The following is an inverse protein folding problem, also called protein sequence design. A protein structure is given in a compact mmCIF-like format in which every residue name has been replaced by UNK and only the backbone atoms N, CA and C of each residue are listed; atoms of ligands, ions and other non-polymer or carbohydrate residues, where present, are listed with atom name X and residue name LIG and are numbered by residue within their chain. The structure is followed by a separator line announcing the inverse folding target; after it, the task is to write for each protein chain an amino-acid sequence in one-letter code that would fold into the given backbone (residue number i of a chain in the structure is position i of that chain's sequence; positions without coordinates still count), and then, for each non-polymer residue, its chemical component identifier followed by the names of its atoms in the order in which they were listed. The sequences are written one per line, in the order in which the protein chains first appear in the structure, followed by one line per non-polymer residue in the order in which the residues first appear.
data_IF_869215964946
#
_entry.id   IF_869215964946
#
_cell.length_a   1.000
_cell.length_b   1.000
_cell.length_c   1.000
_cell.angle_alpha   90.00
_cell.angle_beta   90.00
_cell.angle_gamma   90.00
#
_symmetry.space_group_name_H-M   'P 1'
#
loop_
_entity.id
_entity.type
_entity.pdbx_description
1 polymer ?
#
# COMPACT_ATOMS: atom_id res chain seq x y z
N UNK A 1 -3.21 18.13 17.57
CA UNK A 1 -4.40 17.40 17.39
C UNK A 1 -4.44 15.93 17.79
N UNK A 2 -5.58 15.72 18.04
CA UNK A 2 -5.66 13.96 18.09
C UNK A 2 -6.72 13.66 16.70
N UNK A 3 -6.01 13.15 15.69
CA UNK A 3 -6.45 12.55 14.45
C UNK A 3 -7.19 11.02 14.28
N UNK A 4 -8.25 10.69 14.21
CA UNK A 4 -8.41 9.41 13.75
C UNK A 4 -7.45 8.65 12.76
N UNK A 5 -7.49 8.02 12.28
CA UNK A 5 -6.74 7.57 10.71
C UNK A 5 -8.07 6.01 10.84
N UNK A 6 -8.87 5.82 9.64
CA UNK A 6 -9.34 4.74 9.23
C UNK A 6 -9.35 4.26 8.02
N UNK A 7 -8.74 2.70 7.88
CA UNK A 7 -9.05 2.14 6.67
C UNK A 7 -9.74 1.07 6.86
N UNK A 8 -10.93 1.01 5.87
CA UNK A 8 -11.90 0.14 5.72
C UNK A 8 -11.53 -0.59 4.69
N UNK A 9 -11.05 -1.92 4.51
CA UNK A 9 -11.31 -3.45 3.87
C UNK A 9 -12.60 -4.00 3.46
N UNK A 10 -12.78 -5.16 2.86
CA UNK A 10 -13.95 -5.57 2.35
C UNK A 10 -14.56 -6.26 3.48
N UNK A 11 -13.49 -6.64 4.51
CA UNK A 11 -13.85 -7.89 6.06
C UNK A 11 -13.45 -6.85 7.06
N UNK A 12 -12.43 -5.99 6.87
CA UNK A 12 -11.62 -5.52 7.77
C UNK A 12 -11.89 -4.29 8.29
N UNK A 13 -11.37 -3.78 9.35
CA UNK A 13 -11.38 -1.87 9.61
C UNK A 13 -9.85 -1.94 10.60
N UNK A 14 -8.77 -1.02 10.13
CA UNK A 14 -7.52 -0.91 10.94
C UNK A 14 -7.87 0.44 11.01
N UNK A 15 -7.35 0.78 12.69
CA UNK A 15 -7.66 2.22 13.28
C UNK A 15 -6.21 2.42 13.73
N UNK A 16 -6.03 3.84 13.83
CA UNK A 16 -5.03 4.66 14.62
C UNK A 16 -5.20 5.93 15.08
N UNK A 17 -5.67 5.95 16.12
CA UNK A 17 -5.84 7.78 16.89
C UNK A 17 -3.98 8.27 17.03
N UNK A 18 -4.07 9.42 16.51
CA UNK A 18 -2.54 9.91 16.41
C UNK A 18 -3.07 11.31 17.07
N UNK A 19 -1.65 11.49 17.82
CA UNK A 19 -1.31 13.32 18.26
C UNK A 19 -0.59 13.53 17.19
N UNK A 20 -0.77 14.45 16.68
CA UNK A 20 -0.55 15.31 15.53
C UNK A 20 0.95 15.92 15.75
N UNK A 21 0.67 16.60 17.01
CA UNK A 21 1.65 17.36 17.31
C UNK A 21 3.35 16.61 17.46
N UNK A 22 3.04 15.47 18.33
CA UNK A 22 4.08 14.64 18.72
C UNK A 22 4.50 13.20 17.55
N UNK A 23 3.29 13.30 17.03
CA UNK A 23 3.46 11.99 16.04
C UNK A 23 2.96 10.61 16.29
N UNK A 24 2.91 10.60 17.61
CA UNK A 24 2.68 9.63 18.56
C UNK A 24 1.68 8.76 18.57
N UNK A 25 1.64 7.65 18.11
CA UNK A 25 0.25 6.58 18.21
C UNK A 25 0.12 6.92 19.83
N UNK A 26 -1.54 6.65 20.06
CA UNK A 26 -2.02 7.10 21.07
C UNK A 26 -2.99 5.91 21.32
N UNK A 27 -3.59 5.27 20.00
CA UNK A 27 -4.18 4.19 20.48
C UNK A 27 -4.40 3.07 18.96
N UNK A 28 -4.53 2.27 19.07
CA UNK A 28 -4.50 1.60 17.77
C UNK A 28 -5.34 0.05 17.67
N UNK A 29 -6.26 -0.32 16.27
CA UNK A 29 -6.66 -1.70 16.64
C UNK A 29 -7.10 -2.44 15.13
N UNK A 30 -7.48 -2.98 15.19
CA UNK A 30 -8.49 -4.01 13.79
C UNK A 30 -9.64 -5.14 14.37
N UNK A 31 -10.68 -4.36 13.50
CA UNK A 31 -11.44 -4.97 13.41
C UNK A 31 -11.41 -6.58 11.96
N UNK A 32 -11.76 -7.55 12.88
CA UNK A 32 -11.78 -8.72 11.59
C UNK A 32 -12.46 -9.26 10.95
N UNK A 33 -12.78 -10.06 9.77
CA UNK A 33 -13.81 -10.95 10.07
C UNK A 33 -15.26 -10.05 9.94
N UNK A 34 -15.33 -8.70 9.50
CA UNK A 34 -16.94 -8.07 9.96
C UNK A 34 -17.89 -8.83 8.40
N UNK A 35 -19.08 -9.07 8.79
CA UNK A 35 -19.84 -9.46 7.89
C UNK A 35 -19.99 -11.26 8.36
N UNK A 36 -19.32 -11.45 9.11
CA UNK A 36 -18.88 -13.27 9.78
C UNK A 36 -19.36 -13.31 11.47
N UNK A 37 -18.32 -13.26 12.03
CA UNK A 37 -18.26 -13.48 13.51
C UNK A 37 -18.07 -12.15 14.13
N UNK A 38 -16.51 -11.39 13.71
CA UNK A 38 -15.85 -10.32 13.87
C UNK A 38 -15.21 -10.62 15.02
N UNK A 39 -14.43 -9.55 15.08
CA UNK A 39 -13.06 -9.95 16.16
C UNK A 39 -12.56 -8.22 16.38
N UNK A 40 -12.50 -7.82 17.40
CA UNK A 40 -11.52 -6.43 17.48
C UNK A 40 -10.53 -6.77 18.38
N UNK A 41 -9.78 -6.00 17.93
CA UNK A 41 -8.41 -6.06 18.65
C UNK A 41 -7.85 -4.64 18.93
N UNK A 42 -7.68 -3.96 20.17
CA UNK A 42 -7.52 -3.00 20.49
C UNK A 42 -5.98 -2.70 21.20
N UNK A 43 -5.23 -1.56 21.29
CA UNK A 43 -4.52 -1.32 22.41
C UNK A 43 -4.43 0.39 22.05
N UNK A 44 -4.51 0.28 23.46
CA UNK A 44 -4.20 2.01 24.25
C UNK A 44 -2.39 1.72 24.59
N UNK A 45 -1.90 2.88 23.88
CA UNK A 45 -0.66 2.75 24.21
C UNK A 45 0.00 2.83 25.57
N UNK A 46 0.91 2.27 26.19
CA UNK A 46 0.99 1.92 27.39
C UNK A 46 0.22 0.80 28.55
N UNK A 47 -0.97 0.49 28.13
CA UNK A 47 -2.01 -0.50 28.31
C UNK A 47 -1.58 -2.19 27.65
N UNK A 48 -2.22 -2.63 28.23
CA UNK A 48 -1.99 -4.29 27.53
C UNK A 48 -3.11 -4.27 26.34
N UNK A 49 -2.53 -5.06 25.35
CA UNK A 49 -3.71 -5.39 24.27
C UNK A 49 -4.50 -6.04 24.56
N UNK A 50 -5.75 -5.64 24.26
CA UNK A 50 -7.01 -7.29 24.29
C UNK A 50 -7.45 -7.48 22.87
N UNK A 51 -7.93 -8.76 22.77
CA UNK A 51 -9.04 -8.96 21.92
C UNK A 51 -10.68 -9.61 22.29
N UNK A 52 -11.35 -9.36 21.29
CA UNK A 52 -13.06 -9.68 22.22
C UNK A 52 -13.73 -10.30 20.46
N UNK A 53 -14.28 -10.90 20.47
CA UNK A 53 -15.22 -11.58 19.42
C UNK A 53 -16.39 -10.58 19.50
N UNK A 54 -16.35 -9.87 19.10
CA UNK A 54 -17.83 -8.57 18.75
C UNK A 54 -18.78 -9.11 17.32
N UNK A 55 -20.19 -9.26 17.32
CA UNK A 55 -20.61 -9.49 15.97
C UNK A 55 -20.38 -8.05 15.43
N UNK A 56 -20.34 -8.33 14.32
CA UNK A 56 -19.75 -6.96 13.61
C UNK A 56 -20.47 -7.09 11.86
N UNK A 57 -21.82 -7.05 11.87
CA UNK A 57 -22.46 -7.52 10.91
C UNK A 57 -22.15 -6.65 9.70
N UNK A 58 -21.39 -5.25 10.05
CA UNK A 58 -21.20 -4.16 8.87
C UNK A 58 -20.47 -3.62 9.14
N UNK A 59 -19.36 -2.51 8.93
CA UNK A 59 -19.03 -1.43 8.68
C UNK A 59 -19.67 -0.49 9.76
N UNK A 60 -20.60 -0.09 9.74
CA UNK A 60 -21.05 0.35 10.70
C UNK A 60 -20.99 0.23 12.38
N UNK A 61 -21.40 -1.09 12.42
CA UNK A 61 -21.32 -1.66 13.33
C UNK A 61 -19.56 -1.68 13.95
N UNK A 62 -18.90 -2.09 13.08
CA UNK A 62 -17.08 -2.30 13.53
C UNK A 62 -16.57 -1.01 13.48
N UNK A 63 -17.25 0.31 13.03
CA UNK A 63 -16.86 1.56 13.81
C UNK A 63 -17.47 2.18 15.04
N UNK A 64 -18.46 1.83 15.59
CA UNK A 64 -19.36 1.71 16.80
C UNK A 64 -18.34 1.09 17.64
N UNK A 65 -17.99 -0.33 17.45
CA UNK A 65 -16.94 -1.08 18.30
C UNK A 65 -15.84 -0.11 18.37
N UNK A 66 -14.89 0.71 17.57
CA UNK A 66 -13.77 1.07 17.32
C UNK A 66 -14.20 2.42 18.39
N UNK A 67 -14.74 3.44 18.52
CA UNK A 67 -15.29 4.33 19.52
C UNK A 67 -15.74 3.76 21.00
N UNK A 68 -16.64 2.57 20.47
CA UNK A 68 -16.97 2.34 22.01
C UNK A 68 -15.32 1.32 22.84
N UNK A 69 -14.34 1.14 21.87
CA UNK A 69 -13.02 0.57 22.79
C UNK A 69 -12.12 2.18 23.08
N UNK A 70 -12.34 3.40 22.30
CA UNK A 70 -11.57 4.55 22.76
C UNK A 70 -12.31 5.11 23.67
N UNK A 71 -13.05 4.83 23.94
CA UNK A 71 -14.22 5.17 25.46
C UNK A 71 -14.11 4.34 26.55
N UNK A 72 -13.79 3.29 26.57
CA UNK A 72 -13.46 2.61 27.85
C UNK A 72 -12.95 3.08 28.79
N UNK A 73 -13.14 2.94 29.33
CA UNK A 73 -13.41 3.46 31.08
C UNK A 73 -11.97 2.92 31.64
N UNK A 74 -11.23 1.88 31.06
CA UNK A 74 -10.38 1.30 32.23
C UNK A 74 -9.25 0.83 30.67
N UNK A 75 -9.65 0.53 30.10
CA UNK A 75 -8.85 0.46 28.59
C UNK A 75 -8.79 1.68 27.31
N UNK A 76 -9.80 2.41 27.16
CA UNK A 76 -9.64 3.68 26.07
C UNK A 76 -9.09 4.51 26.23
N UNK A 77 -9.16 5.38 25.59
CA UNK A 77 -7.75 6.18 24.73
C UNK A 77 -8.11 7.82 25.15
N UNK A 78 -9.37 7.62 25.22
CA UNK A 78 -9.81 9.16 25.59
C UNK A 78 -11.35 9.11 26.76
N UNK A 79 -12.07 10.15 26.92
CA UNK A 79 -12.93 10.13 27.37
C UNK A 79 -14.13 10.83 27.11
N UNK A 80 -14.22 11.69 25.67
CA UNK A 80 -15.04 11.94 24.92
C UNK A 80 -15.23 11.62 23.75
N UNK A 81 -15.67 11.84 22.55
CA UNK A 81 -15.58 11.58 21.36
C UNK A 81 -15.17 13.02 20.78
N UNK A 82 -15.58 14.00 22.03
CA UNK A 82 -14.92 15.36 20.70
C UNK A 82 -13.26 16.03 21.14
N UNK A 83 -12.82 14.77 21.73
CA UNK A 83 -11.45 14.93 21.79
C UNK A 83 -10.72 14.38 20.46
N UNK A 84 -11.61 14.11 19.52
CA UNK A 84 -11.20 13.76 17.91
C UNK A 84 -11.33 14.88 17.41
N UNK A 85 -10.04 15.66 16.64
CA UNK A 85 -10.00 16.68 15.99
C UNK A 85 -10.76 16.63 14.62
N UNK A 86 -10.28 15.39 14.20
CA UNK A 86 -10.23 15.74 12.69
C UNK A 86 -10.41 13.49 12.38
N UNK A 87 -10.89 13.29 11.39
CA UNK A 87 -10.73 11.77 10.60
C UNK A 87 -10.06 12.15 9.88
N UNK A 88 -9.06 11.18 9.11
CA UNK A 88 -8.62 10.16 8.12
C UNK A 88 -8.90 9.69 7.22
N UNK A 89 -9.17 9.25 6.20
CA UNK A 89 -9.76 7.89 5.42
C UNK A 89 -9.02 7.82 4.66
N UNK A 90 -8.62 6.85 4.47
CA UNK A 90 -7.73 5.80 3.53
C UNK A 90 -9.36 5.31 2.47
N UNK A 91 -9.07 6.07 1.31
CA UNK A 91 -9.88 5.41 0.37
C UNK A 91 -8.43 5.04 -1.19
N UNK A 92 -9.24 3.88 -1.59
CA UNK A 92 -8.26 2.89 -2.66
C UNK A 92 -8.27 3.72 -3.92
N UNK A 93 -9.46 4.35 -4.33
CA UNK A 93 -9.70 5.04 -5.81
C UNK A 93 -10.30 5.91 -5.58
N UNK A 94 -9.80 7.23 -6.44
CA UNK A 94 -10.15 8.41 -6.76
C UNK A 94 -10.08 8.61 -8.00
N UNK A 95 -9.95 7.35 -9.19
CA UNK A 95 -10.21 7.94 -10.62
C UNK A 95 -9.37 8.89 -10.72
N UNK A 96 -9.51 10.03 -11.98
CA UNK A 96 -8.97 10.96 -12.65
C UNK A 96 -9.18 12.27 -11.82
N UNK A 97 -10.61 12.00 -10.87
CA UNK A 97 -10.93 13.44 -10.23
C UNK A 97 -9.97 13.77 -9.05
N UNK A 98 -9.47 12.99 -8.44
CA UNK A 98 -8.74 12.89 -6.92
C UNK A 98 -6.94 13.29 -7.33
N UNK A 99 -6.53 13.91 -7.33
CA UNK A 99 -4.55 14.16 -7.60
C UNK A 99 -4.25 14.46 -6.14
N UNK A 100 -5.12 14.66 -5.40
CA UNK A 100 -4.16 15.28 -3.80
C UNK A 100 -5.36 14.51 -3.12
N UNK A 101 -5.62 14.39 -1.56
CA UNK A 101 -6.16 14.26 -0.62
C UNK A 101 -7.55 15.59 -0.56
N UNK A 102 -8.66 15.45 0.31
CA UNK A 102 -9.55 16.60 -0.11
C UNK A 102 -10.43 16.64 0.74
N UNK A 103 -10.84 17.84 1.63
CA UNK A 103 -11.78 17.70 2.76
C UNK A 103 -13.27 16.87 2.14
N UNK A 104 -14.14 15.80 3.14
CA UNK A 104 -15.24 14.92 2.76
C UNK A 104 -16.02 16.33 2.63
N UNK A 105 -17.01 16.05 1.33
CA UNK A 105 -18.21 16.50 1.66
C UNK A 105 -19.42 15.75 0.59
N UNK A 106 -20.29 15.92 0.43
CA UNK A 106 -21.50 15.61 -0.45
C UNK A 106 -21.11 15.35 -1.75
N UNK A 107 -20.56 16.37 -2.29
CA UNK A 107 -19.93 15.97 -3.57
C UNK A 107 -18.79 15.24 -3.68
N UNK A 108 -17.90 15.07 -2.75
CA UNK A 108 -16.38 14.06 -2.53
C UNK A 108 -17.36 12.99 -2.53
N UNK A 109 -18.07 12.67 -2.17
CA UNK A 109 -18.58 11.40 -1.55
C UNK A 109 -19.23 10.85 -2.95
N UNK A 110 -20.02 11.64 -3.90
CA UNK A 110 -20.68 10.91 -5.01
C UNK A 110 -19.67 10.73 -5.95
N UNK A 111 -18.37 11.59 -5.70
CA UNK A 111 -17.57 11.24 -6.78
C UNK A 111 -16.45 9.99 -6.33
N UNK A 112 -16.45 9.88 -5.59
CA UNK A 112 -16.27 8.50 -4.76
C UNK A 112 -16.78 7.21 -5.20
N UNK A 113 -17.69 7.76 -4.74
CA UNK A 113 -19.21 6.53 -5.64
C UNK A 113 -18.92 6.25 -7.15
N UNK A 114 -18.80 7.61 -7.80
CA UNK A 114 -18.48 7.12 -9.51
C UNK A 114 -17.48 6.07 -9.66
N UNK A 115 -16.06 6.28 -8.80
CA UNK A 115 -15.13 5.25 -8.72
C UNK A 115 -15.14 3.43 -8.46
N UNK A 116 -16.53 3.64 -8.02
CA UNK A 116 -16.69 2.26 -7.80
C UNK A 116 -16.38 1.66 -8.62
N UNK A 117 -16.75 1.35 -9.74
CA UNK A 117 -16.35 0.22 -11.25
C UNK A 117 -15.00 0.16 -10.93
N UNK A 118 -13.80 1.28 -10.66
CA UNK A 118 -12.74 0.84 -10.62
C UNK A 118 -12.39 0.10 -9.26
N UNK A 119 -12.55 -0.36 -8.48
CA UNK A 119 -12.57 -0.47 -6.83
C UNK A 119 -13.94 -1.01 -6.14
N UNK A 120 -14.68 -1.84 -7.14
CA UNK A 120 -15.54 -2.59 -6.73
C UNK A 120 -15.73 -3.30 -4.70
N UNK A 121 -14.55 -3.92 -5.02
CA UNK A 121 -14.11 -4.81 -3.98
C UNK A 121 -14.07 -3.41 -2.44
N UNK A 122 -13.33 -2.22 -2.77
CA UNK A 122 -13.03 -1.30 -1.65
C UNK A 122 -13.09 -0.13 -1.47
N UNK A 123 -13.90 0.30 -2.33
CA UNK A 123 -14.64 1.60 -2.60
C UNK A 123 -16.07 2.15 -1.77
N UNK A 124 -16.84 0.77 -2.12
CA UNK A 124 -17.91 1.13 -1.24
C UNK A 124 -17.42 0.84 0.45
N UNK A 125 -16.92 -0.02 0.47
CA UNK A 125 -16.90 -0.30 2.14
C UNK A 125 -16.21 1.17 2.38
N UNK A 126 -15.06 1.94 2.24
CA UNK A 126 -14.97 2.95 2.48
C UNK A 126 -15.67 4.07 2.46
N UNK A 127 -16.81 3.76 1.50
CA UNK A 127 -18.05 4.74 1.72
C UNK A 127 -19.07 4.60 3.17
N UNK A 128 -19.29 3.35 2.85
CA UNK A 128 -19.68 2.98 4.18
C UNK A 128 -19.47 3.24 5.74
N UNK A 129 -18.03 3.06 5.79
CA UNK A 129 -16.72 3.42 6.93
C UNK A 129 -17.05 5.17 6.96
N UNK A 130 -17.03 5.80 5.93
CA UNK A 130 -17.25 7.26 6.16
C UNK A 130 -18.95 7.66 6.71
N UNK A 131 -19.48 7.20 6.30
CA UNK A 131 -20.84 6.88 6.45
C UNK A 131 -20.85 7.15 7.86
N UNK A 132 -20.76 5.66 8.29
CA UNK A 132 -20.38 5.58 10.16
C UNK A 132 -19.93 6.25 10.75
N UNK A 133 -18.73 7.27 10.31
CA UNK A 133 -18.08 8.10 11.10
C UNK A 133 -19.08 9.24 11.10
N UNK A 134 -19.16 9.69 9.78
CA UNK A 134 -20.30 10.99 9.90
C UNK A 134 -21.29 11.00 11.01
N UNK A 135 -22.00 9.79 10.87
CA UNK A 135 -23.56 9.52 12.09
C UNK A 135 -22.35 9.43 13.31
N UNK A 136 -21.65 8.95 13.78
CA UNK A 136 -21.21 9.11 15.02
C UNK A 136 -20.60 10.50 15.44
N UNK A 137 -19.93 11.01 14.83
CA UNK A 137 -19.07 11.95 14.89
C UNK A 137 -19.59 13.36 14.06
N UNK A 138 -20.82 13.69 14.33
CA UNK A 138 -21.47 15.18 13.70
C UNK A 138 -20.63 15.97 13.49
N UNK A 139 -20.12 16.93 12.33
CA UNK A 139 -19.14 18.28 12.84
C UNK A 139 -17.75 17.75 12.83
N UNK A 140 -17.43 16.59 12.88
CA UNK A 140 -16.27 16.16 13.17
C UNK A 140 -15.16 16.09 11.41
N UNK A 141 -14.45 17.54 10.98
CA UNK A 141 -14.09 16.98 9.54
C UNK A 141 -13.51 16.10 9.60
N UNK A 142 -13.45 15.46 7.91
CA UNK A 142 -12.71 14.16 7.70
C UNK A 142 -12.55 14.48 6.12
N UNK A 143 -11.29 13.57 6.14
CA UNK A 143 -10.84 13.86 5.19
C UNK A 143 -10.31 12.34 4.20
N UNK A 144 -10.68 12.60 3.06
CA UNK A 144 -10.62 10.86 1.78
C UNK A 144 -8.97 11.43 1.57
N UNK A 145 -8.24 10.24 1.36
CA UNK A 145 -6.63 10.16 1.12
C UNK A 145 -6.97 9.14 0.41
N UNK A 146 -6.35 9.18 -1.13
CA UNK A 146 -6.27 8.31 -2.02
C UNK A 146 -5.75 7.36 -2.37
N UNK A 147 -5.08 6.20 -2.73
CA UNK A 147 -3.86 5.55 -2.81
C UNK A 147 -3.36 5.63 -3.65
N UNK A 148 -4.17 5.79 -4.73
CA UNK A 148 -3.81 6.73 -6.41
C UNK A 148 -3.60 8.13 -6.75
N UNK A 149 -4.24 8.89 -5.76
CA UNK A 149 -3.72 10.19 -6.12
C UNK A 149 -1.75 10.72 -6.21
N UNK A 150 -1.32 10.27 -5.42
CA UNK A 150 0.40 10.09 -5.85
C UNK A 150 0.67 10.10 -7.01
N UNK A 151 -0.12 9.15 -7.78
CA UNK A 151 0.33 8.54 -9.35
C UNK A 151 -0.46 9.47 -10.55
N UNK A 152 -1.49 9.96 -9.98
CA UNK A 152 -1.87 11.40 -11.20
C UNK A 152 -0.72 12.26 -11.64
N UNK A 153 0.59 12.37 -11.00
CA UNK A 153 1.27 13.08 -12.05
C UNK A 153 2.20 12.48 -12.87
N UNK A 154 2.18 11.04 -13.28
CA UNK A 154 2.05 10.20 -14.29
C UNK A 154 1.80 10.76 -15.81
N UNK A 155 3.05 11.17 -16.73
CA UNK A 155 2.73 11.66 -17.94
C UNK A 155 1.64 10.51 -18.61
N UNK A 156 1.21 10.71 -20.11
CA UNK A 156 0.29 10.20 -20.35
C UNK A 156 0.88 8.93 -21.05
N UNK A 157 1.92 8.79 -21.59
CA UNK A 157 2.90 7.94 -22.34
C UNK A 157 3.33 6.61 -21.38
N UNK A 158 2.99 7.02 -20.49
CA UNK A 158 3.60 6.33 -18.45
C UNK A 158 2.19 5.01 -18.26
N UNK A 159 1.04 6.06 -18.53
CA UNK A 159 -0.18 5.45 -17.82
C UNK A 159 -1.02 5.25 -19.04
N UNK A 160 -0.93 5.18 -20.56
CA UNK A 160 -2.01 4.56 -21.56
C UNK A 160 -1.32 3.43 -21.99
N UNK A 161 -2.78 2.58 -21.81
CA UNK A 161 -2.05 0.94 -22.13
C UNK A 161 -2.26 1.15 -23.83
N UNK A 162 -1.21 0.64 -24.31
CA UNK A 162 -1.85 0.44 -26.30
C UNK A 162 -2.69 -0.60 -26.39
N UNK A 163 -3.73 -0.12 -25.98
CA UNK A 163 -5.29 -0.67 -26.85
C UNK A 163 -5.94 0.46 -27.37
N UNK A 164 -7.07 0.09 -27.91
CA UNK A 164 -7.31 0.91 -28.84
C UNK A 164 -8.11 2.08 -28.03
N UNK A 165 -7.44 3.41 -28.01
CA UNK A 165 -7.71 4.43 -27.49
C UNK A 165 -9.24 4.94 -26.42
N UNK A 166 -9.94 4.41 -27.44
CA UNK A 166 -11.36 4.68 -27.01
C UNK A 166 -12.26 3.96 -26.23
N UNK A 167 -10.75 3.03 -25.43
CA UNK A 167 -11.38 1.86 -24.18
C UNK A 167 -10.98 3.37 -23.06
N UNK A 168 -9.80 3.82 -22.87
CA UNK A 168 -9.35 4.93 -22.29
C UNK A 168 -10.75 6.17 -22.33
N UNK A 169 -11.10 6.94 -23.30
CA UNK A 169 -12.28 7.79 -23.56
C UNK A 169 -13.08 7.31 -22.92
N UNK A 170 -14.16 5.89 -23.22
CA UNK A 170 -14.84 5.75 -23.02
C UNK A 170 -15.17 5.38 -21.30
N UNK A 171 -13.73 4.23 -21.20
CA UNK A 171 -13.78 3.48 -19.47
C UNK A 171 -12.89 4.29 -18.63
N UNK A 172 -12.13 4.85 -19.25
CA UNK A 172 -11.20 5.43 -18.57
C UNK A 172 -10.18 4.24 -18.11
N UNK A 173 -9.92 3.45 -19.19
CA UNK A 173 -8.60 2.35 -18.77
C UNK A 173 -7.77 2.69 -19.15
N UNK A 174 -6.39 2.65 -18.29
CA UNK A 174 -5.04 3.47 -18.11
C UNK A 174 -4.74 3.07 -16.54
N UNK A 175 -3.08 2.95 -16.47
CA UNK A 175 -2.89 2.53 -15.60
C UNK A 175 -3.09 4.07 -14.18
N UNK A 176 -3.43 3.21 -13.08
CA UNK A 176 -3.76 4.13 -12.47
C UNK A 176 -2.45 4.06 -10.71
N UNK A 177 -1.83 3.10 -10.70
CA UNK A 177 -1.18 2.69 -9.34
C UNK A 177 -1.73 2.69 -7.85
N UNK A 178 -1.05 2.17 -7.56
CA UNK A 178 -1.47 2.22 -5.99
C UNK A 178 -0.69 2.21 -5.14
N UNK A 179 -0.93 2.30 -3.57
CA UNK A 179 0.05 2.13 -2.14
C UNK A 179 1.02 4.00 -2.30
N UNK A 180 -0.02 5.19 -3.14
CA UNK A 180 0.23 6.24 -3.52
C UNK A 180 0.72 6.66 -2.07
N UNK A 181 -0.07 6.80 -1.31
CA UNK A 181 0.47 7.21 0.37
C UNK A 181 2.07 7.00 0.45
N UNK A 182 2.18 5.53 0.77
CA UNK A 182 3.33 5.03 1.02
C UNK A 182 4.75 5.38 0.01
N UNK A 183 4.51 5.36 -1.21
CA UNK A 183 4.95 5.81 -2.24
C UNK A 183 5.80 7.31 -1.97
N UNK A 184 4.48 8.19 -1.59
CA UNK A 184 4.69 10.13 -1.49
C UNK A 184 5.69 9.88 0.04
N UNK A 185 5.16 9.26 1.02
CA UNK A 185 5.75 9.30 2.71
C UNK A 185 7.37 8.85 2.67
N UNK A 186 7.75 7.82 1.72
CA UNK A 186 8.99 7.19 1.67
C UNK A 186 9.87 8.24 0.73
N UNK A 187 9.60 8.28 -0.41
CA UNK A 187 10.15 9.03 -1.06
C UNK A 187 10.66 10.63 -0.40
N UNK A 188 9.19 11.25 0.42
CA UNK A 188 10.35 12.09 0.62
C UNK A 188 10.57 12.18 1.48
N UNK A 189 10.54 11.21 2.81
CA UNK A 189 11.68 10.02 3.41
C UNK A 189 13.65 10.45 3.15
N UNK A 190 13.43 9.38 2.06
CA UNK A 190 14.50 9.29 1.31
C UNK A 190 15.52 10.50 1.11
N UNK A 191 14.34 11.47 0.45
CA UNK A 191 15.49 12.80 -0.34
C UNK A 191 16.09 13.06 1.11
N UNK A 192 15.29 12.93 2.31
CA UNK A 192 15.56 13.75 3.73
C UNK A 192 17.39 12.81 3.78
N UNK A 193 17.08 11.51 3.80
CA UNK A 193 18.19 11.02 4.38
C UNK A 193 19.42 10.55 3.36
N UNK A 194 19.56 10.96 1.94
CA UNK A 194 20.47 11.54 1.31
C UNK A 194 20.46 12.46 1.14
N UNK A 195 20.01 13.73 1.66
CA UNK A 195 20.68 15.29 1.94
C UNK A 195 20.27 15.61 0.96
N UNK A 196 18.83 15.66 -0.14
CA UNK A 196 18.86 16.66 -1.13
C UNK A 196 17.58 16.57 -1.26
N UNK A 197 17.29 17.77 -2.04
CA UNK A 197 15.74 18.46 -2.25
C UNK A 197 15.21 17.61 -2.98
N UNK A 198 13.67 17.14 -2.85
CA UNK A 198 13.07 15.93 -3.57
C UNK A 198 13.09 16.30 -4.86
N UNK A 199 12.83 17.91 -5.29
CA UNK A 199 12.73 18.09 -6.59
C UNK A 199 14.25 18.01 -7.69
N UNK A 200 15.17 17.82 -6.94
CA UNK A 200 16.59 17.90 -7.88
C UNK A 200 16.61 15.93 -7.48
N UNK A 201 16.09 15.46 -7.41
CA UNK A 201 16.24 13.93 -7.20
C UNK A 201 15.17 12.55 -8.29
N UNK A 202 16.26 11.37 -8.30
CA UNK A 202 15.26 10.70 -9.04
C UNK A 202 15.31 9.09 -7.90
N UNK A 203 14.22 8.80 -7.47
CA UNK A 203 14.22 7.31 -7.18
C UNK A 203 13.49 6.90 -7.39
N UNK A 204 13.63 5.56 -7.17
CA UNK A 204 12.78 4.23 -6.92
C UNK A 204 12.31 3.86 -5.52
N UNK A 205 10.97 3.67 -5.12
CA UNK A 205 10.28 3.09 -3.77
C UNK A 205 10.06 1.36 -4.30
N UNK A 206 10.66 0.80 -3.99
CA UNK A 206 10.16 -0.47 -3.75
C UNK A 206 9.26 -1.01 -2.47
N UNK A 207 7.88 -0.66 -2.39
CA UNK A 207 6.62 -0.92 -1.43
C UNK A 207 6.45 -2.42 -1.83
N UNK A 208 7.01 -3.50 -1.05
CA UNK A 208 6.95 -4.99 -0.95
C UNK A 208 6.64 -5.50 0.54
N UNK A 209 5.53 -5.50 -0.05
CA UNK A 209 4.38 -6.35 1.41
C UNK A 209 3.53 -7.89 0.27
N UNK A 210 2.56 -8.19 0.96
CA UNK A 210 2.18 -9.12 0.66
C UNK A 210 0.89 -8.58 -0.30
N UNK A 211 0.37 -7.49 -0.85
CA UNK A 211 0.46 -6.46 -2.17
C UNK A 211 2.09 -5.74 -2.33
N UNK A 212 2.34 -5.62 -3.35
CA UNK A 212 3.90 -4.98 -3.96
C UNK A 212 3.70 -4.33 -4.70
N UNK A 213 4.47 -3.45 -5.37
CA UNK A 213 4.48 -2.12 -5.88
C UNK A 213 6.03 -1.44 -5.76
N UNK A 214 6.16 -0.85 -7.29
CA UNK A 214 7.37 -0.44 -7.17
C UNK A 214 7.30 1.12 -8.27
N UNK A 215 7.20 2.20 -7.52
CA UNK A 215 7.28 3.62 -8.20
C UNK A 215 8.66 4.21 -8.29
N UNK A 216 8.56 4.96 -9.38
CA UNK A 216 9.69 5.64 -10.21
C UNK A 216 9.25 7.40 -9.68
N UNK A 217 9.97 7.78 -8.95
CA UNK A 217 9.80 9.28 -8.26
C UNK A 217 11.10 10.17 -9.24
N UNK A 218 10.15 10.99 -9.79
CA UNK A 218 11.15 12.02 -10.63
C UNK A 218 10.99 13.33 -9.95
N UNK A 219 11.78 14.04 -9.02
CA UNK A 219 11.52 15.60 -9.03
C UNK A 219 10.47 15.47 -7.65
N UNK A 220 10.00 14.74 -7.08
CA UNK A 220 8.98 14.27 -6.11
C UNK A 220 7.47 14.09 -6.87
N UNK A 221 7.91 13.70 -7.89
CA UNK A 221 6.46 13.29 -8.44
C UNK A 221 6.75 12.10 -9.05
N UNK A 222 5.62 11.17 -8.83
CA UNK A 222 5.46 9.89 -9.46
C UNK A 222 5.40 9.89 -10.92
N UNK A 223 6.34 9.12 -11.46
CA UNK A 223 6.34 9.46 -13.24
C UNK A 223 6.09 8.08 -14.02
N UNK A 224 6.43 6.86 -13.34
CA UNK A 224 5.68 5.74 -13.52
C UNK A 224 5.69 4.79 -12.31
N UNK A 225 4.19 3.83 -12.47
CA UNK A 225 4.53 2.44 -11.34
C UNK A 225 3.76 1.24 -11.55
N UNK A 226 4.23 0.24 -10.86
CA UNK A 226 3.97 -0.85 -11.75
C UNK A 226 2.99 -1.83 -11.47
N UNK A 227 1.95 -1.30 -10.80
CA UNK A 227 0.61 -1.49 -10.49
C UNK A 227 -0.45 -0.71 -11.41
N UNK A 228 -1.21 -1.58 -12.04
CA UNK A 228 -2.06 -1.33 -13.24
C UNK A 228 -3.72 -0.22 -13.18
N UNK A 229 -4.30 -0.53 -13.69
CA UNK A 229 -5.95 -0.11 -14.37
C UNK A 229 -6.60 -0.61 -12.38
N UNK A 230 -5.76 -2.11 -11.96
CA UNK A 230 -5.77 -2.82 -10.41
C UNK A 230 -4.15 -3.13 -9.98
N UNK A 231 -4.54 -3.38 -8.82
CA UNK A 231 -3.36 -3.90 -8.27
C UNK A 231 -3.07 -5.26 -8.37
N UNK A 232 -3.75 -5.88 -9.56
CA UNK A 232 -3.13 -7.36 -10.07
C UNK A 232 -1.68 -7.13 -11.07
N UNK A 233 -1.55 -5.76 -11.64
CA UNK A 233 -0.31 -5.85 -12.73
C UNK A 233 0.80 -5.14 -11.53
N UNK A 234 1.77 -5.92 -12.73
CA UNK A 234 3.37 -5.45 -11.82
C UNK A 234 4.12 -6.43 -11.30
N UNK A 235 4.30 -6.23 -10.20
CA UNK A 235 5.09 -6.93 -9.44
C UNK A 235 4.42 -9.00 -9.03
N UNK A 236 4.37 -9.85 -9.32
CA UNK A 236 4.24 -11.20 -8.70
C UNK A 236 3.84 -10.57 -6.91
N UNK A 237 2.76 -10.92 -6.71
CA UNK A 237 2.51 -10.73 -5.22
C UNK A 237 2.56 -12.22 -4.15
N UNK A 238 1.97 -11.88 -2.74
CA UNK A 238 2.02 -13.69 -2.15
C UNK A 238 1.10 -14.32 -2.99
N UNK A 239 -0.48 -13.62 -3.18
CA UNK A 239 -1.01 -14.21 -4.59
C UNK A 239 -1.85 -14.20 -5.45
N UNK A 240 -1.04 -12.70 -5.93
CA UNK A 240 -1.26 -12.00 -7.54
C UNK A 240 -0.39 -11.94 -8.13
N UNK A 241 -0.53 -12.73 -9.62
CA UNK A 241 0.32 -12.90 -10.36
C UNK A 241 1.21 -11.91 -10.72
N UNK A 242 0.90 -10.49 -10.69
CA UNK A 242 1.72 -10.00 -11.50
C UNK A 242 1.82 -9.72 -13.21
N UNK A 243 2.59 -9.33 -13.75
CA UNK A 243 2.22 -9.19 -15.17
C UNK A 243 2.51 -10.69 -16.05
N UNK A 244 1.49 -10.87 -16.71
CA UNK A 244 1.55 -12.16 -17.25
C UNK A 244 0.99 -11.20 -19.04
N UNK A 245 1.59 -12.52 -19.75
CA UNK A 245 0.79 -12.71 -21.49
C UNK A 245 -0.11 -12.83 -20.94
N UNK A 246 -1.33 -11.73 -21.69
CA UNK A 246 -3.18 -11.42 -21.62
C UNK A 246 -3.39 -13.39 -22.20
N UNK A 247 -2.79 -13.82 -23.23
CA UNK A 247 -3.09 -14.95 -24.14
C UNK A 247 -3.56 -15.82 -23.20
N UNK A 248 -2.66 -15.90 -21.85
CA UNK A 248 -2.60 -17.28 -20.73
C UNK A 248 -4.42 -17.29 -20.66
N UNK A 249 -4.79 -16.01 -20.59
CA UNK A 249 -6.68 -16.19 -20.19
C UNK A 249 -7.59 -16.95 -21.24
N UNK A 250 -7.36 -16.53 -22.46
CA UNK A 250 -7.78 -17.56 -23.18
C UNK A 250 -7.16 -18.84 -23.32
N UNK A 251 -6.02 -19.11 -23.18
CA UNK A 251 -5.36 -20.38 -23.14
C UNK A 251 -5.73 -21.31 -22.55
N UNK A 252 -6.06 -20.93 -20.71
CA UNK A 252 -6.75 -21.58 -19.66
C UNK A 252 -7.83 -21.78 -19.72
N UNK A 253 -8.57 -20.74 -20.82
CA UNK A 253 -10.55 -21.18 -20.81
C UNK A 253 -10.76 -22.09 -21.76
N UNK A 254 -9.94 -21.95 -22.57
CA UNK A 254 -10.33 -23.06 -23.92
C UNK A 254 -9.11 -24.62 -22.86
N UNK A 255 -8.44 -24.72 -22.28
CA UNK A 255 -7.99 -25.63 -21.32
C UNK A 255 -9.17 -26.63 -20.38
N UNK A 256 -9.52 -25.60 -19.45
CA UNK A 256 -10.29 -25.80 -18.60
C UNK A 256 -11.67 -25.69 -18.76
N UNK A 257 -12.24 -24.87 -19.40
CA UNK A 257 -13.61 -24.85 -19.59
C UNK A 257 -13.88 -23.59 -18.65
N UNK A 258 -13.07 -22.70 -18.47
CA UNK A 258 -13.35 -21.53 -16.58
C UNK A 258 -14.01 -20.09 -17.83
N UNK A 259 -14.57 -19.78 -17.09
CA UNK A 259 -14.88 -17.98 -17.19
C UNK A 259 -13.65 -17.00 -17.25
N UNK A 260 -13.70 -16.13 -17.57
CA UNK A 260 -12.51 -14.93 -17.69
C UNK A 260 -13.02 -14.20 -15.77
N UNK A 261 -13.56 -14.66 -14.98
CA UNK A 261 -13.74 -13.96 -13.94
C UNK A 261 -13.42 -14.96 -13.21
N UNK A 262 -13.26 -16.39 -13.71
CA UNK A 262 -13.05 -17.66 -12.54
C UNK A 262 -10.89 -17.71 -13.00
N UNK A 263 -10.92 -17.35 -14.32
CA UNK A 263 -9.59 -17.22 -14.41
C UNK A 263 -8.82 -15.84 -13.41
N UNK A 264 -9.21 -14.37 -13.57
CA UNK A 264 -9.15 -13.59 -12.85
C UNK A 264 -9.12 -13.73 -11.30
N UNK A 265 -9.78 -14.64 -10.69
CA UNK A 265 -9.84 -14.77 -9.65
C UNK A 265 -8.11 -15.85 -9.08
N UNK A 266 -8.47 -16.64 -10.35
CA UNK A 266 -7.22 -17.41 -9.64
C UNK A 266 -5.68 -16.74 -9.94
N UNK A 267 -5.81 -15.84 -10.71
CA UNK A 267 -4.64 -14.36 -10.87
C UNK A 267 -4.84 -13.96 -9.73
N UNK A 268 -5.80 -13.19 -8.94
CA UNK A 268 -5.52 -12.23 -7.83
C UNK A 268 -5.68 -13.19 -6.63
N UNK A 269 -5.90 -14.51 -6.59
CA UNK A 269 -5.85 -15.61 -5.31
C UNK A 269 -5.32 -16.68 -4.88
N UNK A 270 -5.05 -17.47 -5.94
CA UNK A 270 -4.16 -18.48 -6.06
C UNK A 270 -3.08 -18.55 -7.19
N UNK A 271 -2.41 -17.18 -7.44
CA UNK A 271 -1.06 -17.01 -7.61
C UNK A 271 0.25 -16.80 -6.96
N UNK A 272 0.69 -15.65 -7.71
CA UNK A 272 1.92 -15.32 -7.07
C UNK A 272 2.85 -16.36 -6.70
N UNK A 273 3.51 -15.80 -5.01
CA UNK A 273 4.44 -16.55 -4.68
C UNK A 273 4.21 -17.87 -4.28
N UNK A 274 2.83 -17.78 -3.67
CA UNK A 274 1.96 -18.73 -2.87
C UNK A 274 1.68 -19.86 -4.43
N UNK A 275 1.30 -19.43 -5.04
CA UNK A 275 1.07 -20.27 -6.45
C UNK A 275 1.77 -20.91 -7.09
N UNK A 276 3.69 -20.43 -6.71
CA UNK A 276 4.65 -20.78 -7.62
C UNK A 276 5.07 -21.94 -6.60
N UNK A 277 4.63 -21.05 -5.24
CA UNK A 277 5.54 -22.41 -4.12
C UNK A 277 4.75 -23.44 -3.49
N UNK A 278 3.32 -23.38 -3.47
CA UNK A 278 2.48 -24.09 -3.63
C UNK A 278 2.68 -24.55 -1.90
N UNK A 279 3.14 -23.49 -1.53
CA UNK A 279 3.48 -23.76 0.40
C UNK A 279 2.63 -22.36 0.86
N UNK A 280 3.09 -21.15 0.53
CA UNK A 280 2.53 -20.10 1.34
C UNK A 280 2.65 -18.64 0.36
N UNK A 281 1.81 -18.00 0.98
CA UNK A 281 2.03 -16.41 0.94
C UNK A 281 2.88 -15.91 1.60
N UNK A 282 3.44 -16.34 2.95
CA UNK A 282 4.53 -15.65 3.46
C UNK A 282 5.92 -15.66 3.25
N UNK A 283 6.82 -15.10 2.76
CA UNK A 283 7.69 -14.75 2.78
C UNK A 283 8.79 -15.52 3.81
N UNK A 284 8.62 -15.92 5.00
CA UNK A 284 8.92 -16.40 6.31
C UNK A 284 9.29 -18.05 5.82
N UNK A 285 8.35 -18.03 5.50
CA UNK A 285 7.62 -19.66 5.08
C UNK A 285 8.44 -20.35 3.63
N UNK A 286 8.38 -19.42 2.69
CA UNK A 286 9.54 -19.73 1.48
C UNK A 286 10.90 -19.93 2.25
N UNK A 287 11.16 -18.39 2.54
CA UNK A 287 12.82 -18.91 2.84
C UNK A 287 13.32 -20.19 3.85
N UNK A 288 12.67 -20.39 4.76
CA UNK A 288 12.56 -21.27 5.63
C UNK A 288 12.70 -22.94 4.79
N UNK A 289 11.60 -23.20 4.04
CA UNK A 289 11.38 -23.97 2.94
C UNK A 289 12.28 -24.17 2.06
N UNK A 290 13.25 -22.80 1.43
CA UNK A 290 14.30 -22.83 0.48
C UNK A 290 15.71 -23.25 0.99
N UNK A 291 15.71 -23.41 2.64
CA UNK A 291 16.63 -23.86 3.23
C UNK A 291 16.99 -24.85 3.57
N UNK A 292 15.13 -25.58 3.14
CA UNK A 292 15.00 -27.23 3.73
C UNK A 292 15.07 -28.17 2.24
N UNK A 293 15.96 -26.97 0.99
CA UNK A 293 15.75 -27.45 0.17
C UNK A 293 14.91 -27.77 -1.13
N UNK A 294 13.05 -26.90 -0.74
CA UNK A 294 12.50 -27.06 -1.33
C UNK A 294 12.58 -25.48 -2.79
N UNK A 295 12.86 -26.40 -3.96
CA UNK A 295 13.25 -25.90 -5.83
C UNK A 295 11.81 -24.99 -5.59
N UNK A 296 10.47 -25.48 -5.00
CA UNK A 296 9.86 -24.67 -5.92
C UNK A 296 9.46 -23.19 -4.85
N UNK A 297 9.84 -22.88 -3.35
CA UNK A 297 10.07 -22.05 -2.34
C UNK A 297 10.98 -21.21 -3.13
N UNK A 298 12.51 -21.98 -3.41
CA UNK A 298 13.38 -21.03 -4.17
C UNK A 298 12.82 -20.03 -5.08
N UNK A 299 12.26 -21.05 -6.34
CA UNK A 299 12.07 -20.77 -7.73
C UNK A 299 11.04 -19.42 -7.31
N UNK A 300 10.32 -19.82 -6.52
CA UNK A 300 9.42 -18.65 -6.22
C UNK A 300 9.97 -16.87 -5.66
N UNK A 301 10.93 -17.15 -4.99
CA UNK A 301 11.61 -15.80 -4.45
C UNK A 301 12.42 -15.62 -5.50
N UNK A 302 13.38 -16.68 -6.82
CA UNK A 302 13.58 -16.06 -7.40
C UNK A 302 13.07 -15.39 -8.54
N UNK A 303 11.74 -15.60 -9.00
CA UNK A 303 10.88 -14.57 -9.87
C UNK A 303 10.14 -13.91 -9.27
N UNK A 304 10.49 -13.38 -8.40
CA UNK A 304 10.14 -12.54 -7.06
C UNK A 304 10.68 -11.12 -7.20
N UNK A 305 12.21 -11.55 -6.74
CA UNK A 305 13.37 -10.52 -6.79
C UNK A 305 13.72 -10.30 -8.31
N UNK A 306 13.60 -11.12 -9.32
CA UNK A 306 14.24 -10.90 -10.31
C UNK A 306 13.17 -9.73 -11.51
N UNK A 307 11.93 -10.15 -11.16
CA UNK A 307 10.86 -8.91 -11.41
C UNK A 307 10.75 -7.61 -10.41
N UNK A 308 11.94 -7.63 -9.22
CA UNK A 308 11.83 -5.90 -8.67
C UNK A 308 13.14 -6.09 -9.34
N UNK A 309 14.08 -6.61 -9.88
CA UNK A 309 15.69 -6.20 -10.34
C UNK A 309 14.89 -5.51 -11.72
N UNK A 310 13.88 -6.49 -12.72
CA UNK A 310 13.17 -5.40 -13.76
C UNK A 310 13.14 -4.15 -13.60
N UNK A 311 12.20 -3.88 -12.64
CA UNK A 311 11.67 -3.04 -12.89
C UNK A 311 12.48 -1.58 -11.85
N UNK A 312 13.60 -2.00 -10.92
CA UNK A 312 14.70 -1.24 -10.88
C UNK A 312 15.06 -0.54 -12.14
N UNK A 313 15.85 -1.42 -13.03
CA UNK A 313 16.75 -1.49 -13.82
C UNK A 313 15.54 -0.77 -14.87
N UNK A 314 14.27 -0.92 -15.47
CA UNK A 314 12.89 -0.31 -16.31
C UNK A 314 12.94 1.17 -15.78
N UNK A 315 12.80 1.61 -14.44
CA UNK A 315 12.51 2.87 -14.02
C UNK A 315 13.77 3.81 -14.04
N UNK A 316 15.21 3.15 -13.62
CA UNK A 316 15.84 3.81 -13.09
C UNK A 316 16.15 4.57 -15.21
N UNK A 317 16.09 3.53 -16.45
CA UNK A 317 16.18 4.06 -17.59
C UNK A 317 15.00 5.27 -17.87
N UNK A 318 14.02 4.68 -17.33
CA UNK A 318 12.43 5.63 -17.82
C UNK A 318 12.68 6.92 -17.16
N UNK A 319 13.46 7.29 -16.12
CA UNK A 319 14.10 8.81 -15.33
C UNK A 319 15.51 9.09 -16.33
N UNK A 320 15.85 8.17 -17.09
CA UNK A 320 17.26 8.64 -17.77
C UNK A 320 18.87 8.61 -16.21
N UNK A 321 18.56 8.13 -15.36
CA UNK A 321 19.12 8.30 -13.89
C UNK A 321 18.76 7.66 -12.62
N UNK A 322 19.22 7.84 -11.86
CA UNK A 322 18.85 6.86 -10.51
C UNK A 322 20.03 7.81 -9.28
N UNK A 323 18.87 8.34 -8.24
CA UNK A 323 20.00 8.77 -6.85
C UNK A 323 19.71 7.67 -6.00
N UNK A 324 18.86 7.42 -5.48
CA UNK A 324 18.56 6.41 -4.81
C UNK A 324 17.51 5.16 -4.50
N UNK A 325 17.06 4.00 -4.11
CA UNK A 325 16.39 3.17 -3.64
C UNK A 325 16.12 2.91 -2.36
N UNK A 326 14.79 2.94 -2.23
CA UNK A 326 13.98 2.40 -0.89
C UNK A 326 13.49 1.63 -0.86
N UNK A 327 13.55 0.44 -0.24
CA UNK A 327 12.88 -1.06 0.49
C UNK A 327 12.21 -0.54 1.62
N UNK A 328 10.68 -1.10 1.37
CA UNK A 328 9.70 -0.28 2.42
C UNK A 328 8.81 -1.50 2.42
N UNK A 329 7.88 -1.66 3.23
CA UNK A 329 6.45 -2.24 3.81
C UNK A 329 7.24 -4.00 4.44
N UNK A 330 6.36 -4.69 4.63
CA UNK A 330 6.75 -5.85 5.72
C UNK A 330 7.57 -7.12 5.12
N UNK A 331 7.91 -6.59 3.86
CA UNK A 331 9.03 -8.10 2.90
C UNK A 331 10.03 -7.16 2.89
N UNK A 332 9.98 -5.68 2.03
CA UNK A 332 11.03 -4.75 1.82
C UNK A 332 11.75 -4.23 3.38
N UNK A 333 11.55 -4.13 4.61
CA UNK A 333 11.57 -3.82 5.47
C UNK A 333 12.42 -4.58 6.28
N UNK A 334 11.77 -6.24 6.30
CA UNK A 334 12.41 -6.87 7.07
C UNK A 334 13.25 -8.34 6.68
N UNK A 335 13.02 -8.36 4.78
CA UNK A 335 13.79 -9.58 4.03
C UNK A 335 15.57 -9.03 3.79
N UNK A 336 16.37 -9.75 4.33
CA UNK A 336 17.72 -8.77 3.53
C UNK A 336 18.00 -9.66 2.49
N UNK A 337 17.37 -11.11 2.43
CA UNK A 337 17.56 -11.67 0.79
C UNK A 337 16.92 -11.21 -0.31
N UNK A 338 15.57 -11.00 0.13
CA UNK A 338 15.09 -10.33 -1.08
C UNK A 338 15.89 -9.08 -1.66
N UNK A 339 15.88 -7.89 -0.66
CA UNK A 339 16.80 -6.62 -1.22
C UNK A 339 18.37 -7.08 -1.50
N UNK A 340 18.95 -8.13 -1.04
CA UNK A 340 19.73 -8.67 -2.03
C UNK A 340 20.00 -9.08 -3.18
N UNK A 341 19.30 -10.11 -3.48
CA UNK A 341 19.05 -10.91 -4.77
C UNK A 341 18.46 -9.49 -5.73
N UNK A 342 17.39 -8.94 -5.68
CA UNK A 342 16.78 -8.13 -5.83
C UNK A 342 17.56 -6.86 -6.55
N UNK A 343 18.99 -6.56 -5.78
CA UNK A 343 19.77 -5.54 -6.51
C UNK A 343 21.10 -6.31 -6.81
N UNK A 344 21.33 -7.51 -6.68
CA UNK A 344 22.41 -8.49 -7.22
C UNK A 344 22.39 -8.27 -8.79
N UNK A 345 24.18 -8.52 -9.25
CA UNK A 345 24.58 -8.19 -10.29
C UNK A 345 24.07 -6.19 -11.27
N UNK A 346 23.56 -5.24 -10.00
CA UNK A 346 23.43 -4.40 -10.74
C UNK A 346 24.60 -3.03 -10.53
N UNK A 347 26.20 -3.23 -10.31
CA UNK A 347 27.11 -3.12 -9.82
C UNK A 347 27.55 -1.89 -11.08
N UNK A 348 26.80 -2.54 -12.50
CA UNK A 348 27.09 -1.92 -13.78
C UNK A 348 26.24 0.22 -13.74
N UNK A 349 24.98 -0.05 -12.91
CA UNK A 349 24.24 1.23 -12.28
C UNK A 349 24.51 2.17 -11.46
N UNK A 350 25.55 1.05 -10.29
CA UNK A 350 26.65 2.00 -9.75
C UNK A 350 25.57 1.38 -8.22
N UNK A 351 25.07 0.35 -8.09
CA UNK A 351 24.45 0.22 -6.97
C UNK A 351 25.24 -1.26 -6.75
N UNK A 352 25.38 -0.99 -5.22
CA UNK A 352 26.51 -1.72 -4.09
C UNK A 352 26.37 -2.35 -3.05
N UNK A 353 25.27 -3.23 -2.51
CA UNK A 353 25.00 -3.63 -1.26
C UNK A 353 26.41 -3.91 -0.21
N UNK A 354 26.15 -3.44 0.73
CA UNK A 354 26.84 -3.56 1.94
C UNK A 354 26.28 -4.62 2.54
N UNK A 355 26.77 -6.00 2.82
CA UNK A 355 25.80 -7.16 2.97
C UNK A 355 25.89 -7.51 4.71
N UNK A 356 26.49 -6.87 5.53
CA UNK A 356 26.18 -6.58 7.26
C UNK A 356 25.40 -5.43 7.49
N UNK A 357 25.41 -4.55 6.52
CA UNK A 357 24.48 -4.01 6.91
C UNK A 357 22.84 -3.84 6.53
N UNK A 358 23.17 -4.14 5.07
CA UNK A 358 21.48 -5.01 4.80
C UNK A 358 21.09 -6.21 5.57
N UNK A 359 21.51 -6.71 6.63
CA UNK A 359 20.60 -7.83 7.85
C UNK A 359 20.17 -7.14 8.75
N UNK A 360 19.59 -5.60 8.65
CA UNK A 360 18.62 -4.85 9.12
C UNK A 360 17.09 -5.00 8.77
N UNK A 361 16.67 -5.16 10.16
CA UNK A 361 15.09 -5.22 9.87
C UNK A 361 14.23 -4.41 10.96
N UNK A 362 13.43 -3.42 9.83
CA UNK A 362 11.79 -2.82 10.43
C UNK A 362 13.07 -1.31 11.08
N UNK A 363 14.02 -1.52 10.58
CA UNK A 363 14.70 0.24 11.13
C UNK A 363 15.39 0.95 9.92
N UNK A 364 15.13 2.05 10.17
CA UNK A 364 15.58 3.19 8.94
C UNK A 364 17.52 2.91 8.90
N UNK A 365 17.80 2.37 7.83
CA UNK A 365 19.13 2.02 7.97
C UNK A 365 19.54 2.33 6.28
N UNK A 366 20.86 2.99 5.83
CA UNK A 366 21.91 2.96 4.56
C UNK A 366 22.00 1.17 5.11
N UNK A 367 21.71 1.03 3.59
CA UNK A 367 22.64 -0.77 3.24
C UNK A 367 23.36 -1.07 2.18
N UNK A 368 23.51 0.31 1.27
CA UNK A 368 24.42 0.49 0.01
C UNK A 368 25.85 0.71 0.96
N UNK A 369 26.90 0.28 0.34
CA UNK A 369 28.68 0.74 0.74
C UNK A 369 28.89 2.19 0.14
N UNK A 370 29.95 2.52 1.04
CA UNK A 370 29.91 3.88 0.67
C UNK A 370 30.54 4.12 -0.92
N UNK A 371 31.11 3.73 -1.11
CA UNK A 371 31.18 3.36 -2.43
C UNK A 371 29.96 3.40 -3.41
N UNK A 372 28.99 3.32 -3.35
CA UNK A 372 27.81 2.36 -4.24
C UNK A 372 27.48 4.24 -4.82
N UNK A 373 27.41 4.86 -5.94
CA UNK A 373 26.66 5.93 -6.59
C UNK A 373 25.34 5.99 -6.36
N UNK A 374 24.84 5.23 -6.27
CA UNK A 374 23.19 5.26 -5.96
C UNK A 374 23.07 4.62 -4.43
N UNK A 375 22.39 5.47 -4.10
CA UNK A 375 22.41 5.25 -2.37
C UNK A 375 21.28 3.76 -2.03
N UNK A 376 21.10 3.01 -1.58
CA UNK A 376 20.10 1.85 -1.28
C UNK A 376 19.73 2.23 0.42
N UNK A 377 18.76 2.41 0.36
CA UNK A 377 18.17 2.10 1.77
C UNK A 377 17.10 1.52 2.27
N UNK A 378 16.74 0.47 4.01
CA UNK A 378 15.51 1.10 4.09
C UNK A 378 14.75 1.40 4.96
N UNK A 379 13.91 1.96 4.17
CA UNK A 379 12.62 3.32 4.54
C UNK A 379 11.61 2.71 5.38
N UNK A 380 11.13 2.17 6.91
CA UNK A 380 9.97 2.23 7.14
C UNK A 380 8.68 2.92 6.55
N UNK A 381 7.30 2.28 6.20
CA UNK A 381 6.49 3.07 5.71
C UNK A 381 6.04 3.63 7.06
N UNK A 382 4.84 4.58 7.14
CA UNK A 382 3.64 5.12 8.11
C UNK A 382 2.61 5.59 7.54
N UNK A 383 2.25 4.64 6.56
CA UNK A 383 0.50 5.23 5.81
C UNK A 383 -0.58 6.07 7.01
N UNK A 384 -0.68 5.37 8.32
CA UNK A 384 -1.28 6.23 8.99
C UNK A 384 -0.70 7.02 9.70
N UNK A 385 0.81 7.66 9.90
CA UNK A 385 1.01 8.48 9.86
C UNK A 385 0.86 9.72 8.86
N UNK A 386 1.29 9.12 7.42
CA UNK A 386 0.78 9.85 6.42
C UNK A 386 -0.26 10.56 6.08
N UNK A 387 -1.57 10.07 6.38
CA UNK A 387 -2.95 10.45 5.89
C UNK A 387 -2.95 11.27 7.41
N UNK A 388 -2.80 10.92 8.77
CA UNK A 388 -2.64 12.16 9.57
C UNK A 388 -2.17 13.00 8.91
N UNK A 389 -1.04 13.24 8.96
CA UNK A 389 -0.03 14.76 8.15
C UNK A 389 -1.23 15.64 7.18
N UNK A 390 -1.56 14.83 6.22
CA UNK A 390 -2.77 15.34 5.18
C UNK A 390 -4.01 15.72 5.87
N UNK A 391 -4.69 15.08 6.40
CA UNK A 391 -5.50 15.48 7.66
C UNK A 391 -5.64 16.66 8.18
N UNK A 392 -4.68 16.75 9.02
CA UNK A 392 -4.35 18.27 10.15
C UNK A 392 -3.77 18.97 8.84
N UNK A 393 -3.18 19.27 7.57
CA UNK A 393 -2.77 20.08 6.77
C UNK A 393 -4.02 20.67 6.07
N UNK A 394 -5.09 19.79 5.37
CA UNK A 394 -6.40 19.95 5.16
C UNK A 394 -7.36 20.66 5.76
N UNK A 395 -7.66 20.39 7.20
CA UNK A 395 -7.96 20.85 8.20
C UNK A 395 -8.26 22.44 8.97
N UNK A 396 -6.56 22.25 8.77
CA UNK A 396 -6.20 23.37 9.27
C UNK A 396 -5.93 25.17 8.69
N UNK A 397 -6.26 24.65 7.22
CA UNK A 397 -6.37 25.75 6.25
C UNK A 397 -7.79 26.03 6.37
#
# INVERSE_FOLDING_TARGET
MKVLVINCGSSSLKYQLIDSDTEAVIAKGLCERIGIDGKLTHQTMGKDKYTVDAAMPDHNAAVKFVLDALLDQHKGAIVSLSEIDAVGHRIVHGGEKFANSVVITDEVMAAIEECNDLAPLHNPANLIGIRACQAHMPGVPMVAVFDTAFHQSMPDKAYTYAIPYEYYENYKIRRYGFHGTSHSFVSKRLAELIGKNIKDTKLIVCHLGNGSSITAVDGGKSVDTSMGLTPLAGLPMGTRSGDIDPAILEFIAGKEGKSIEEITTILNKKSGVSGLSGVSSDFRDLDAGMKEGNDRCRLALDVFCYSVKKYIGAYAAAMGGLDAIAFTAGIGENNPYVRRVSTMDLSFMGIDIDEAKNEVRGEEQKISTDSSKVQVWVVPTNEELAIARETVELVTK
#
